data_IF_208481315175
#
_entry.id   IF_208481315175
#
_cell.length_a   1.000
_cell.length_b   1.000
_cell.length_c   1.000
_cell.angle_alpha   90.00
_cell.angle_beta   90.00
_cell.angle_gamma   90.00
#
_symmetry.space_group_name_H-M   'P 1'
#
loop_
_entity.id
_entity.type
_entity.pdbx_description
1 polymer ?
#
# COMPACT_ATOMS: atom_id res chain seq x y z
N UNK A 1 -13.27 1.61 26.39
CA UNK A 1 -14.45 0.79 26.35
C UNK A 1 -14.94 0.86 24.71
N UNK A 2 -14.00 -0.28 23.89
CA UNK A 2 -14.57 -1.00 22.86
C UNK A 2 -16.14 -1.39 22.77
N UNK A 3 -17.09 -0.72 22.39
CA UNK A 3 -18.19 -1.12 21.82
C UNK A 3 -18.02 -2.04 20.29
N UNK A 4 -18.01 -3.26 21.15
CA UNK A 4 -18.10 -4.44 20.33
C UNK A 4 -19.66 -4.26 19.16
N UNK A 5 -19.38 -3.71 18.07
CA UNK A 5 -20.35 -3.72 17.01
C UNK A 5 -20.51 -5.46 15.90
N UNK A 6 -21.26 -6.51 17.61
CA UNK A 6 -21.93 -7.64 16.69
C UNK A 6 -22.76 -7.20 15.70
N UNK A 7 -22.60 -7.23 14.54
CA UNK A 7 -23.52 -6.93 13.11
C UNK A 7 -24.20 -8.27 13.47
N UNK A 8 -25.56 -8.04 13.77
CA UNK A 8 -26.47 -9.58 13.34
C UNK A 8 -25.66 -10.12 12.15
N UNK A 9 -26.07 -11.54 12.04
CA UNK A 9 -25.81 -12.70 10.94
C UNK A 9 -26.41 -12.59 9.66
N UNK A 10 -27.63 -11.24 10.19
CA UNK A 10 -28.44 -11.65 9.07
C UNK A 10 -28.04 -10.05 8.05
N UNK A 11 -27.24 -9.29 8.64
CA UNK A 11 -26.49 -8.13 7.69
C UNK A 11 -25.20 -7.90 7.60
N UNK A 12 -24.35 -9.21 7.65
CA UNK A 12 -22.85 -9.33 7.87
C UNK A 12 -22.77 -10.24 6.47
N UNK A 13 -22.42 -9.47 5.48
CA UNK A 13 -21.84 -10.08 4.04
C UNK A 13 -20.85 -11.20 4.37
N UNK A 14 -19.80 -10.91 5.19
CA UNK A 14 -18.70 -12.27 5.78
C UNK A 14 -18.87 -11.66 7.02
N UNK A 15 -18.68 -12.97 7.99
CA UNK A 15 -18.97 -13.33 9.23
C UNK A 15 -17.81 -14.78 9.65
N UNK A 16 -16.92 -14.04 10.73
CA UNK A 16 -15.66 -14.98 11.19
C UNK A 16 -15.46 -15.38 12.04
N UNK A 17 -15.62 -16.66 12.83
CA UNK A 17 -15.66 -17.03 14.38
C UNK A 17 -14.31 -17.56 14.86
N UNK A 18 -13.75 -16.96 15.36
CA UNK A 18 -12.70 -17.99 15.88
C UNK A 18 -11.68 -18.88 14.93
N UNK A 19 -11.66 -18.03 13.75
CA UNK A 19 -10.76 -18.79 12.25
C UNK A 19 -9.39 -19.14 12.91
N UNK A 20 -8.42 -20.41 12.32
CA UNK A 20 -7.83 -20.90 12.90
C UNK A 20 -6.81 -21.46 11.54
N UNK A 21 -5.60 -21.09 11.70
CA UNK A 21 -4.99 -22.31 10.35
C UNK A 21 -3.52 -22.69 10.73
N UNK A 22 -3.49 -24.00 11.05
CA UNK A 22 -2.43 -24.68 10.88
C UNK A 22 -1.53 -25.75 10.38
N UNK A 23 -0.14 -24.82 10.08
CA UNK A 23 0.42 -25.36 8.52
C UNK A 23 1.42 -26.72 9.51
N UNK A 24 2.05 -27.46 8.71
CA UNK A 24 3.21 -28.51 9.20
C UNK A 24 4.30 -28.57 8.85
N UNK A 25 5.23 -27.61 9.41
CA UNK A 25 7.03 -27.76 8.43
C UNK A 25 7.50 -29.38 8.57
N UNK A 26 7.85 -28.97 6.88
CA UNK A 26 8.68 -30.67 6.21
C UNK A 26 7.45 -31.67 5.58
N UNK A 27 6.46 -31.28 5.38
CA UNK A 27 5.62 -32.07 4.54
C UNK A 27 5.79 -31.70 3.09
N UNK A 28 6.39 -32.13 2.25
CA UNK A 28 6.31 -32.09 0.56
C UNK A 28 4.30 -32.34 0.56
N UNK A 29 4.04 -31.67 -0.31
CA UNK A 29 2.67 -32.04 -0.90
C UNK A 29 2.50 -33.46 -1.49
N UNK A 30 2.42 -34.84 -1.10
CA UNK A 30 1.91 -35.87 -1.44
C UNK A 30 0.46 -35.23 -2.39
N UNK A 31 0.73 -35.27 -3.57
CA UNK A 31 0.06 -35.71 -4.73
C UNK A 31 0.98 -37.18 -5.13
N UNK A 32 0.91 -38.06 -3.85
CA UNK A 32 1.47 -39.70 -4.57
C UNK A 32 0.80 -40.21 -5.68
N UNK A 33 1.05 -40.11 -6.73
CA UNK A 33 0.61 -40.66 -7.83
C UNK A 33 0.28 -42.55 -7.27
N UNK A 34 -0.17 -43.12 -7.44
CA UNK A 34 -0.56 -44.43 -7.48
C UNK A 34 0.68 -45.43 -7.60
N UNK A 35 1.46 -44.40 -8.81
CA UNK A 35 2.89 -45.72 -9.42
C UNK A 35 4.29 -45.32 -7.78
N UNK A 36 3.90 -44.25 -7.23
CA UNK A 36 4.91 -43.69 -6.23
C UNK A 36 4.80 -44.70 -4.92
N UNK A 37 3.32 -44.76 -4.50
CA UNK A 37 2.79 -45.60 -3.27
C UNK A 37 3.29 -47.23 -3.61
N UNK A 38 2.97 -47.47 -4.84
CA UNK A 38 3.57 -49.03 -4.92
C UNK A 38 4.82 -49.38 -4.52
N UNK A 39 5.91 -48.25 -5.11
CA UNK A 39 7.36 -48.25 -5.18
C UNK A 39 8.27 -48.36 -3.76
N UNK A 40 7.27 -47.35 -3.07
CA UNK A 40 7.78 -47.01 -1.75
C UNK A 40 7.20 -48.08 -1.27
N UNK A 41 5.80 -48.54 -0.68
CA UNK A 41 5.64 -49.85 -0.22
C UNK A 41 6.68 -51.18 -0.38
N UNK A 42 7.44 -51.44 -1.95
CA UNK A 42 7.98 -52.56 -1.73
C UNK A 42 9.43 -52.03 -1.42
N UNK A 43 10.24 -51.04 -1.00
CA UNK A 43 11.38 -50.42 -0.67
C UNK A 43 10.62 -50.14 1.09
N UNK A 44 9.99 -49.78 1.60
CA UNK A 44 9.63 -49.60 2.70
C UNK A 44 9.95 -51.56 3.70
N UNK A 45 9.61 -52.09 2.75
CA UNK A 45 9.50 -53.71 3.49
C UNK A 45 11.05 -53.70 4.02
N UNK A 46 11.80 -53.45 2.94
CA UNK A 46 13.23 -53.94 2.81
C UNK A 46 14.16 -53.48 3.70
N UNK A 47 13.68 -51.70 4.25
CA UNK A 47 14.13 -51.09 5.30
C UNK A 47 13.98 -51.08 6.65
N UNK A 48 13.21 -51.68 7.49
CA UNK A 48 12.40 -52.15 8.62
C UNK A 48 13.75 -52.50 9.37
N UNK A 49 14.82 -52.66 9.25
CA UNK A 49 15.55 -53.71 10.27
C UNK A 49 17.08 -52.86 10.85
N UNK A 50 17.38 -51.41 10.37
CA UNK A 50 18.34 -50.79 10.76
C UNK A 50 17.85 -49.24 10.58
N UNK A 51 17.30 -48.53 11.67
CA UNK A 51 17.79 -47.48 12.02
C UNK A 51 16.55 -46.68 12.49
N UNK A 52 16.79 -46.88 14.05
CA UNK A 52 15.98 -45.74 15.10
C UNK A 52 16.07 -43.86 14.60
N UNK A 53 16.31 -43.91 13.82
CA UNK A 53 16.16 -42.71 13.60
C UNK A 53 14.56 -41.67 14.11
N UNK A 54 15.09 -41.17 15.19
CA UNK A 54 13.66 -39.98 15.89
C UNK A 54 12.90 -39.69 14.97
N UNK A 55 12.04 -39.47 14.44
CA UNK A 55 11.18 -39.33 13.56
C UNK A 55 10.44 -38.47 14.62
N UNK A 56 11.58 -36.92 14.72
CA UNK A 56 11.02 -35.20 15.14
C UNK A 56 9.55 -35.14 14.80
N UNK A 57 8.96 -35.22 15.19
CA UNK A 57 7.17 -34.64 15.09
C UNK A 57 7.67 -33.80 14.38
N UNK A 58 6.55 -33.78 13.11
CA UNK A 58 6.63 -32.23 12.25
C UNK A 58 6.33 -31.28 12.90
N UNK A 59 6.98 -29.91 12.80
CA UNK A 59 7.39 -28.69 13.92
C UNK A 59 5.33 -28.15 13.10
N UNK A 60 4.61 -28.09 14.04
CA UNK A 60 3.40 -27.38 13.44
C UNK A 60 3.40 -25.43 14.10
N UNK A 61 2.86 -24.63 13.16
CA UNK A 61 2.96 -23.67 13.34
C UNK A 61 1.29 -23.04 12.86
N UNK A 62 0.94 -21.68 13.49
CA UNK A 62 -0.20 -21.29 13.51
C UNK A 62 -0.27 -19.82 12.46
N UNK A 63 -0.56 -20.48 11.46
CA UNK A 63 -0.19 -19.08 10.23
C UNK A 63 -1.99 -18.43 10.66
N UNK A 64 -2.82 -18.25 11.10
CA UNK A 64 -3.86 -17.77 11.97
C UNK A 64 -4.44 -18.80 12.77
N UNK A 65 -4.69 -17.96 14.29
CA UNK A 65 -5.29 -17.95 15.40
C UNK A 65 -6.34 -17.14 15.97
N UNK A 66 -7.23 -18.23 16.46
CA UNK A 66 -8.73 -17.27 17.03
C UNK A 66 -8.63 -15.96 16.34
N UNK A 67 -8.73 -15.62 14.74
CA UNK A 67 -9.39 -14.51 14.33
C UNK A 67 -10.81 -14.55 14.02
N UNK A 68 -11.82 -13.01 14.33
CA UNK A 68 -12.60 -12.98 14.72
C UNK A 68 -13.17 -11.63 14.21
N UNK A 69 -14.34 -11.47 13.25
CA UNK A 69 -14.59 -10.54 12.56
C UNK A 69 -15.62 -10.04 11.99
N UNK A 70 -16.56 -9.02 11.41
CA UNK A 70 -17.68 -9.07 10.62
C UNK A 70 -17.28 -8.01 9.36
N UNK A 71 -18.29 -8.27 8.55
CA UNK A 71 -17.92 -7.25 7.74
C UNK A 71 -19.67 -7.05 6.75
N UNK A 72 -20.58 -5.41 6.92
CA UNK A 72 -21.56 -5.60 6.85
C UNK A 72 -21.58 -5.47 4.64
N UNK A 73 -22.38 -6.31 4.26
CA UNK A 73 -22.95 -5.54 3.21
C UNK A 73 -22.27 -4.20 2.71
N UNK A 74 -21.68 -3.87 1.14
CA UNK A 74 -20.98 -2.59 0.90
C UNK A 74 -20.36 -2.54 1.84
N UNK A 75 -19.76 -2.97 2.99
CA UNK A 75 -17.90 -2.22 3.42
C UNK A 75 -16.90 -2.69 2.49
N UNK A 76 -15.96 -1.81 2.58
CA UNK A 76 -14.76 -2.12 2.19
C UNK A 76 -13.97 -1.61 3.72
N UNK A 77 -13.14 -3.25 3.33
CA UNK A 77 -12.07 -3.25 4.67
C UNK A 77 -10.98 -3.86 4.51
N UNK A 78 -9.82 -2.83 4.60
CA UNK A 78 -8.71 -2.69 4.38
C UNK A 78 -8.11 -4.04 5.24
N UNK A 79 -6.98 -5.22 5.13
CA UNK A 79 -6.77 -6.30 5.78
C UNK A 79 -4.84 -5.74 5.90
N UNK A 80 -4.29 -5.34 6.57
CA UNK A 80 -2.97 -4.94 6.83
C UNK A 80 -2.10 -6.15 7.58
N UNK A 81 -0.70 -5.63 7.56
CA UNK A 81 0.06 -6.31 8.58
C UNK A 81 1.42 -6.63 8.30
N UNK A 82 2.25 -6.92 8.67
CA UNK A 82 3.98 -7.58 8.14
C UNK A 82 3.70 -8.22 6.95
N UNK A 83 4.76 -8.98 6.09
CA UNK A 83 4.85 -10.44 5.61
C UNK A 83 4.80 -11.45 6.59
N UNK A 84 4.03 -12.82 6.20
CA UNK A 84 3.83 -13.61 7.26
C UNK A 84 2.99 -13.06 8.61
N UNK A 85 2.41 -12.02 8.62
CA UNK A 85 1.36 -12.10 9.51
C UNK A 85 -0.27 -12.56 9.58
N UNK A 86 -0.43 -13.35 8.41
CA UNK A 86 -1.28 -14.49 7.98
C UNK A 86 -2.46 -13.58 6.63
N UNK A 87 -2.03 -12.97 6.13
CA UNK A 87 -3.26 -12.00 5.26
C UNK A 87 -3.22 -13.14 4.26
N UNK A 88 -2.54 -13.51 3.13
CA UNK A 88 -2.45 -14.47 2.20
C UNK A 88 -3.15 -15.58 2.76
N UNK A 89 -2.89 -16.20 3.73
CA UNK A 89 -3.71 -17.26 4.81
C UNK A 89 -5.14 -17.41 4.45
N UNK A 90 -5.71 -15.64 5.17
CA UNK A 90 -6.49 -15.36 5.31
C UNK A 90 -7.67 -15.14 3.98
N UNK A 91 -7.40 -14.65 3.33
CA UNK A 91 -7.61 -14.64 1.87
C UNK A 91 -8.17 -15.80 1.18
N UNK A 92 -6.71 -17.14 0.90
CA UNK A 92 -7.08 -18.68 0.18
C UNK A 92 -8.36 -19.13 1.69
N UNK A 93 -8.29 -19.12 2.74
CA UNK A 93 -9.39 -19.88 3.35
C UNK A 93 -11.25 -18.80 2.74
N UNK A 94 -11.09 -17.55 2.82
CA UNK A 94 -11.81 -16.48 2.22
C UNK A 94 -12.38 -17.40 1.07
N UNK A 95 -11.39 -17.40 0.00
CA UNK A 95 -11.60 -18.12 -1.53
C UNK A 95 -11.76 -19.68 -1.69
N UNK A 96 -11.88 -20.07 -0.13
CA UNK A 96 -12.45 -21.44 -0.39
C UNK A 96 -11.13 -22.15 -1.00
N UNK A 97 -9.73 -21.46 -1.41
CA UNK A 97 -8.80 -22.48 -1.65
C UNK A 97 -8.25 -23.50 -0.56
N UNK A 98 -8.23 -22.69 0.76
CA UNK A 98 -7.77 -23.29 2.13
C UNK A 98 -9.34 -23.83 2.91
N UNK A 99 -9.09 -25.13 3.80
CA UNK A 99 -10.01 -24.65 4.88
C UNK A 99 -9.65 -24.47 6.06
N UNK A 100 -10.33 -23.51 6.89
CA UNK A 100 -9.85 -23.76 8.70
C UNK A 100 -9.27 -24.73 9.09
N UNK A 101 -8.45 -24.81 10.05
CA UNK A 101 -8.45 -25.94 10.98
C UNK A 101 -9.12 -25.91 11.60
N UNK A 102 -9.69 -24.57 12.75
CA UNK A 102 -10.49 -24.32 13.57
C UNK A 102 -11.69 -22.81 13.69
N UNK A 103 -12.48 -22.80 13.62
CA UNK A 103 -13.46 -21.69 13.63
C UNK A 103 -14.28 -21.76 12.35
N UNK A 104 -15.24 -21.15 11.98
CA UNK A 104 -16.31 -20.89 10.99
C UNK A 104 -16.29 -19.90 10.31
N UNK A 105 -16.43 -19.68 8.76
CA UNK A 105 -16.79 -18.59 8.24
C UNK A 105 -18.16 -19.17 7.39
N UNK A 106 -18.93 -17.77 7.24
CA UNK A 106 -19.92 -18.00 6.66
C UNK A 106 -19.79 -16.32 5.58
N UNK A 107 -20.49 -16.71 4.42
CA UNK A 107 -19.86 -15.87 3.02
C UNK A 107 -21.19 -16.14 2.77
N UNK A 108 -21.85 -14.97 2.64
CA UNK A 108 -23.12 -14.35 2.16
C UNK A 108 -22.75 -14.19 0.15
N UNK A 109 -23.50 -14.88 -0.01
CA UNK A 109 -23.17 -14.31 -1.88
C UNK A 109 -22.24 -15.12 -2.79
N UNK A 110 -21.63 -14.44 -3.96
CA UNK A 110 -20.38 -14.90 -4.43
C UNK A 110 -19.51 -13.79 -4.27
N UNK A 111 -18.31 -15.26 -4.05
CA UNK A 111 -16.70 -14.41 -3.84
C UNK A 111 -15.84 -14.02 -4.49
N UNK A 112 -15.36 -13.75 -5.32
CA UNK A 112 -14.94 -13.02 -6.29
C UNK A 112 -13.49 -12.90 -5.81
N UNK A 113 -12.41 -13.54 -6.49
CA UNK A 113 -10.72 -13.26 -5.84
C UNK A 113 -10.32 -13.17 -6.94
N UNK A 114 -9.12 -11.59 -6.45
CA UNK A 114 -8.06 -11.29 -7.88
C UNK A 114 -6.73 -12.25 -7.08
N UNK A 115 -6.79 -13.04 -5.88
CA UNK A 115 -5.64 -13.75 -5.99
C UNK A 115 -5.18 -14.52 -7.44
N UNK A 116 -6.18 -15.23 -7.71
CA UNK A 116 -5.97 -16.15 -9.22
C UNK A 116 -6.04 -15.31 -10.37
N UNK A 117 -5.45 -13.89 -10.67
CA UNK A 117 -5.12 -13.31 -12.03
C UNK A 117 -4.32 -14.03 -13.03
N UNK A 118 -4.75 -13.91 -14.08
CA UNK A 118 -4.26 -15.22 -15.35
C UNK A 118 -4.21 -16.31 -14.93
N UNK A 119 -5.42 -17.45 -13.59
CA UNK A 119 -5.02 -18.35 -13.27
C UNK A 119 -6.22 -18.98 -14.81
N UNK A 120 -5.65 -20.32 -15.27
CA UNK A 120 -6.85 -20.85 -16.28
C UNK A 120 -6.32 -19.91 -17.72
N UNK A 121 -5.11 -18.89 -18.51
CA UNK A 121 -5.03 -18.64 -19.21
C UNK A 121 -4.15 -19.63 -20.01
N UNK A 122 -4.46 -20.24 -21.18
CA UNK A 122 -3.77 -21.30 -21.91
C UNK A 122 -2.57 -20.78 -22.89
N UNK A 123 -1.37 -20.94 -22.63
CA UNK A 123 -0.63 -20.56 -23.90
C UNK A 123 -1.31 -20.64 -25.31
N UNK A 124 -1.57 -21.48 -25.97
CA UNK A 124 -1.58 -22.01 -27.06
C UNK A 124 -3.04 -21.49 -27.46
N UNK A 125 -4.13 -21.01 -26.59
CA UNK A 125 -5.23 -20.29 -27.22
C UNK A 125 -5.13 -18.88 -27.62
N UNK A 126 -5.73 -18.23 -27.96
CA UNK A 126 -5.74 -16.75 -28.50
C UNK A 126 -6.33 -15.70 -27.34
N UNK A 127 -5.90 -14.55 -27.43
CA UNK A 127 -6.28 -13.51 -26.37
C UNK A 127 -8.04 -13.65 -25.96
N UNK A 128 -9.00 -13.67 -26.91
CA UNK A 128 -10.58 -13.98 -26.87
C UNK A 128 -10.42 -14.85 -26.51
N UNK A 129 -9.94 -16.06 -27.03
CA UNK A 129 -10.70 -17.65 -25.98
C UNK A 129 -10.01 -17.53 -24.98
N UNK A 130 -9.11 -16.98 -24.14
CA UNK A 130 -8.42 -16.50 -23.15
C UNK A 130 -9.82 -15.90 -22.51
N UNK A 131 -10.07 -14.86 -22.58
CA UNK A 131 -11.16 -13.89 -21.52
C UNK A 131 -12.25 -14.67 -21.78
N UNK A 132 -12.70 -15.78 -22.75
CA UNK A 132 -14.02 -16.83 -22.20
C UNK A 132 -13.76 -17.35 -21.32
N UNK A 133 -12.25 -18.66 -20.88
CA UNK A 133 -11.80 -19.14 -20.72
C UNK A 133 -11.29 -19.17 -18.92
N UNK A 134 -10.77 -18.41 -18.73
CA UNK A 134 -10.82 -17.52 -17.53
C UNK A 134 -11.82 -16.48 -17.00
N UNK A 135 -13.00 -15.95 -17.62
CA UNK A 135 -14.22 -15.51 -17.14
C UNK A 135 -14.91 -16.66 -16.59
N UNK A 136 -14.87 -17.87 -17.25
CA UNK A 136 -15.86 -18.77 -17.23
C UNK A 136 -15.36 -19.57 -15.77
N UNK A 137 -13.79 -19.73 -15.67
CA UNK A 137 -13.56 -20.25 -14.07
C UNK A 137 -13.62 -19.22 -13.09
N UNK A 138 -13.71 -18.38 -13.44
CA UNK A 138 -13.99 -16.94 -12.34
C UNK A 138 -15.18 -16.84 -11.95
N UNK A 139 -15.70 -18.01 -12.85
CA UNK A 139 -17.77 -17.91 -12.36
C UNK A 139 -18.59 -16.68 -13.04
N UNK A 140 -18.36 -16.50 -14.30
CA UNK A 140 -19.00 -15.20 -14.86
C UNK A 140 -19.75 -16.55 -15.87
N UNK A 141 -21.29 -16.30 -16.37
CA UNK A 141 -22.32 -16.73 -17.15
C UNK A 141 -21.69 -16.23 -18.57
N UNK A 142 -21.39 -16.98 -19.53
CA UNK A 142 -20.84 -16.98 -20.83
C UNK A 142 -21.66 -15.75 -21.59
N UNK A 143 -22.99 -15.47 -21.15
CA UNK A 143 -23.42 -14.47 -21.86
C UNK A 143 -23.14 -12.87 -21.20
N UNK A 144 -22.86 -13.12 -19.78
CA UNK A 144 -21.92 -12.19 -19.06
C UNK A 144 -20.50 -11.62 -19.51
N UNK A 145 -19.86 -12.92 -19.78
CA UNK A 145 -18.46 -12.30 -20.65
C UNK A 145 -18.76 -11.81 -21.82
N UNK A 146 -19.64 -12.31 -23.00
CA UNK A 146 -20.14 -11.89 -24.25
C UNK A 146 -20.29 -10.28 -24.06
N UNK A 147 -20.89 -10.34 -23.30
CA UNK A 147 -21.72 -8.59 -23.09
C UNK A 147 -20.68 -7.81 -22.41
N UNK A 148 -19.35 -8.09 -21.76
CA UNK A 148 -18.63 -7.54 -21.71
C UNK A 148 -17.00 -7.41 -21.94
N UNK A 149 -17.27 -8.40 -22.65
CA UNK A 149 -15.85 -8.90 -23.74
C UNK A 149 -15.32 -7.47 -24.27
N UNK A 150 -16.16 -6.58 -25.35
CA UNK A 150 -15.31 -5.11 -25.86
C UNK A 150 -14.85 -4.12 -24.35
N UNK A 151 -15.60 -4.42 -23.11
CA UNK A 151 -14.85 -3.15 -22.40
C UNK A 151 -13.69 -3.84 -21.82
N UNK A 152 -13.72 -5.63 -21.76
CA UNK A 152 -12.17 -6.23 -20.91
C UNK A 152 -11.24 -5.70 -21.74
N UNK A 153 -11.36 -6.12 -23.59
CA UNK A 153 -10.37 -5.94 -24.42
C UNK A 153 -10.11 -4.39 -24.59
N UNK A 154 -10.59 -3.48 -24.11
CA UNK A 154 -10.43 -1.70 -23.94
C UNK A 154 -9.57 -1.68 -23.00
N UNK A 155 -10.07 -1.97 -22.02
CA UNK A 155 -9.70 -2.06 -20.52
C UNK A 155 -8.02 -2.57 -20.62
N UNK A 156 -8.05 -3.39 -21.34
CA UNK A 156 -6.56 -3.64 -21.55
C UNK A 156 -5.68 -3.42 -22.43
N UNK A 157 -6.05 -2.78 -23.49
CA UNK A 157 -5.39 -2.39 -24.38
C UNK A 157 -4.68 -3.36 -25.11
N UNK A 158 -5.50 -4.12 -25.57
CA UNK A 158 -4.78 -5.21 -26.62
C UNK A 158 -5.64 -5.82 -27.84
N UNK A 159 -6.56 -5.04 -28.07
CA UNK A 159 -7.42 -4.95 -29.34
C UNK A 159 -6.60 -5.54 -30.51
N UNK A 160 -5.34 -5.22 -31.07
CA UNK A 160 -4.78 -5.54 -31.96
C UNK A 160 -4.19 -6.74 -31.96
N UNK A 161 -3.58 -7.48 -30.65
CA UNK A 161 -3.79 -8.53 -30.69
C UNK A 161 -4.74 -9.67 -30.27
N UNK A 162 -6.15 -9.40 -29.91
CA UNK A 162 -6.97 -10.29 -29.35
C UNK A 162 -7.14 -11.62 -29.85
N UNK A 163 -6.62 -11.78 -31.24
CA UNK A 163 -7.07 -13.09 -31.98
C UNK A 163 -5.61 -13.51 -32.09
N UNK A 164 -4.77 -13.25 -31.18
CA UNK A 164 -2.98 -13.81 -31.23
C UNK A 164 -3.18 -14.98 -29.93
N UNK A 165 -2.24 -15.62 -30.59
CA UNK A 165 -2.04 -16.68 -29.54
C UNK A 165 -1.27 -16.28 -27.79
N UNK A 166 -1.82 -16.25 -27.19
CA UNK A 166 -0.96 -15.31 -25.65
C UNK A 166 0.70 -15.85 -25.45
N UNK A 167 1.06 -16.81 -25.92
CA UNK A 167 2.28 -17.33 -26.06
C UNK A 167 3.11 -16.32 -26.33
N UNK A 168 2.65 -15.35 -27.10
CA UNK A 168 3.17 -14.45 -27.91
C UNK A 168 3.28 -13.03 -27.28
N UNK A 169 2.25 -13.03 -26.53
CA UNK A 169 1.73 -11.40 -25.43
C UNK A 169 3.72 -11.52 -24.95
N UNK A 170 3.82 -9.96 -24.88
CA UNK A 170 4.83 -9.69 -23.71
C UNK A 170 4.12 -9.89 -22.39
N UNK A 171 4.53 -9.97 -21.47
CA UNK A 171 4.72 -10.49 -19.81
C UNK A 171 3.39 -9.04 -19.33
N UNK A 172 3.79 -7.94 -19.52
CA UNK A 172 2.66 -6.73 -19.37
C UNK A 172 1.53 -7.13 -19.87
N UNK A 173 1.36 -7.46 -21.45
CA UNK A 173 0.33 -7.75 -22.18
C UNK A 173 -0.55 -8.87 -21.98
N UNK A 174 -0.38 -9.90 -21.35
CA UNK A 174 -0.50 -11.13 -20.43
C UNK A 174 -1.29 -10.41 -19.49
N UNK A 175 -0.41 -9.64 -18.52
CA UNK A 175 -1.16 -9.47 -17.07
C UNK A 175 -2.06 -8.28 -17.28
N UNK A 176 -1.92 -7.88 -18.57
CA UNK A 176 -3.33 -6.34 -18.31
C UNK A 176 -4.54 -7.31 -19.00
N UNK A 177 -4.52 -8.20 -19.72
CA UNK A 177 -5.70 -9.26 -20.26
C UNK A 177 -5.83 -9.59 -19.19
N UNK A 178 -5.31 -10.65 -18.64
CA UNK A 178 -5.75 -11.29 -17.41
C UNK A 178 -6.54 -10.35 -16.18
N UNK A 179 -5.50 -9.53 -16.02
CA UNK A 179 -6.34 -8.47 -14.96
C UNK A 179 -7.27 -8.12 -15.44
N UNK A 180 -7.76 -7.36 -16.77
CA UNK A 180 -9.18 -6.85 -17.14
C UNK A 180 -10.18 -7.86 -17.06
N UNK A 181 -10.04 -8.86 -17.52
CA UNK A 181 -11.28 -10.13 -17.07
C UNK A 181 -11.26 -10.02 -15.69
N UNK A 182 -10.78 -10.11 -14.34
CA UNK A 182 -10.69 -10.13 -13.03
C UNK A 182 -11.52 -8.76 -12.72
N UNK A 183 -10.94 -7.70 -13.20
CA UNK A 183 -11.44 -6.48 -12.97
C UNK A 183 -13.26 -6.10 -13.51
N UNK A 184 -13.41 -6.73 -14.55
CA UNK A 184 -15.11 -6.88 -14.74
C UNK A 184 -15.53 -8.30 -14.09
N UNK A 185 -15.11 -8.84 -13.33
CA UNK A 185 -15.89 -9.89 -12.11
C UNK A 185 -16.88 -8.54 -11.52
N UNK A 186 -18.18 -9.39 -11.38
CA UNK A 186 -19.49 -8.60 -10.57
C UNK A 186 -19.77 -9.56 -9.56
N UNK A 187 -18.77 -9.81 -8.39
CA UNK A 187 -19.27 -10.53 -7.19
C UNK A 187 -20.12 -9.83 -6.35
N UNK A 188 -20.46 -10.46 -5.29
CA UNK A 188 -20.86 -9.59 -4.17
C UNK A 188 -20.24 -9.79 -3.08
N UNK A 189 -19.25 -10.32 -3.20
CA UNK A 189 -18.00 -10.27 -2.10
C UNK A 189 -16.76 -10.01 -3.04
N UNK A 190 -16.07 -8.95 -2.86
CA UNK A 190 -14.48 -8.90 -3.84
C UNK A 190 -13.40 -9.07 -3.37
N UNK A 191 -12.25 -9.99 -3.11
CA UNK A 191 -11.32 -9.90 -2.26
C UNK A 191 -9.95 -9.64 -3.47
N UNK A 192 -9.30 -8.61 -2.84
CA UNK A 192 -8.35 -7.50 -3.57
C UNK A 192 -6.95 -8.15 -2.68
N UNK A 193 -6.37 -9.03 -3.32
CA UNK A 193 -4.69 -8.64 -2.86
C UNK A 193 -3.86 -7.76 -3.54
N UNK A 194 -2.49 -7.57 -3.01
CA UNK A 194 -1.44 -6.50 -3.83
C UNK A 194 -1.20 -6.64 -5.37
N UNK A 195 -1.40 -7.74 -5.66
CA UNK A 195 -1.65 -7.88 -7.54
C UNK A 195 -1.78 -6.68 -8.12
N UNK A 196 -2.74 -5.46 -7.33
CA UNK A 196 -3.22 -4.31 -8.16
C UNK A 196 -1.83 -3.75 -8.81
N UNK A 197 -0.26 -4.03 -8.14
CA UNK A 197 0.88 -3.59 -8.55
C UNK A 197 1.37 -4.18 -10.19
N UNK A 198 0.48 -4.72 -10.85
CA UNK A 198 0.58 -4.78 -11.92
C UNK A 198 0.11 -3.96 -13.20
N UNK A 199 1.87 -4.04 -14.08
CA UNK A 199 1.66 -3.24 -15.35
C UNK A 199 2.31 -1.91 -14.77
N UNK A 200 2.25 -1.09 -15.85
CA UNK A 200 2.88 0.21 -15.25
C UNK A 200 2.04 1.18 -14.66
N UNK A 201 2.40 2.49 -14.48
CA UNK A 201 1.72 2.97 -13.23
C UNK A 201 0.15 3.94 -14.26
N UNK A 202 0.21 4.09 -15.24
CA UNK A 202 -1.00 3.80 -16.05
C UNK A 202 -2.14 3.36 -15.39
N UNK A 203 -2.17 2.19 -15.94
CA UNK A 203 -2.42 0.41 -15.83
C UNK A 203 -3.19 0.33 -14.40
N UNK A 204 -2.14 0.86 -13.56
CA UNK A 204 -2.52 0.65 -11.97
C UNK A 204 -3.25 1.97 -11.34
N UNK A 205 -3.48 2.87 -12.08
CA UNK A 205 -4.34 3.98 -11.98
C UNK A 205 -5.94 3.46 -12.44
N UNK A 206 -6.09 3.26 -13.94
CA UNK A 206 -7.03 2.73 -14.01
C UNK A 206 -7.25 1.59 -13.21
N UNK A 207 -6.76 0.31 -12.89
CA UNK A 207 -6.87 -0.50 -11.73
C UNK A 207 -8.03 -0.27 -10.93
N UNK A 208 -6.61 0.71 -10.12
CA UNK A 208 -7.47 1.55 -8.76
C UNK A 208 -8.47 2.36 -8.94
N UNK A 209 -9.12 2.96 -9.85
CA UNK A 209 -10.23 3.67 -10.86
C UNK A 209 -11.02 3.09 -10.62
N UNK A 210 -11.37 1.47 -11.13
CA UNK A 210 -12.43 0.57 -11.88
C UNK A 210 -12.41 -0.02 -10.04
N UNK A 211 -11.67 -0.26 -9.24
CA UNK A 211 -12.06 -0.64 -8.06
C UNK A 211 -12.96 -0.08 -6.43
N UNK A 212 -12.55 1.14 -7.19
CA UNK A 212 -12.97 2.62 -6.40
C UNK A 212 -14.74 2.36 -6.95
N UNK A 213 -14.83 2.54 -8.46
CA UNK A 213 -16.48 2.26 -8.89
C UNK A 213 -16.95 1.20 -8.42
N UNK A 214 -16.01 0.11 -8.02
CA UNK A 214 -16.71 -1.36 -7.88
C UNK A 214 -17.16 -1.11 -6.23
N UNK A 215 -16.38 -0.29 -5.59
CA UNK A 215 -16.97 -0.21 -4.19
C UNK A 215 -18.33 0.79 -4.19
N UNK A 216 -17.92 1.32 -4.81
CA UNK A 216 -19.58 2.70 -4.52
C UNK A 216 -20.60 2.31 -5.39
N UNK A 217 -21.01 1.08 -5.71
CA UNK A 217 -22.07 0.71 -6.11
C UNK A 217 -22.50 -0.73 -4.94
N UNK A 218 -22.11 -0.62 -3.74
CA UNK A 218 -22.59 -1.64 -2.37
C UNK A 218 -21.98 -2.55 -2.20
N UNK A 219 -21.34 -2.91 -3.00
CA UNK A 219 -20.09 -4.51 -3.28
C UNK A 219 -19.34 -4.35 -1.98
N UNK A 220 -19.00 -6.01 -1.30
CA UNK A 220 -18.69 -5.67 -0.36
C UNK A 220 -16.89 -6.00 -0.82
N UNK A 221 -16.15 -5.68 -0.39
CA UNK A 221 -14.36 -5.84 -0.58
C UNK A 221 -14.07 -6.01 0.31
N UNK A 222 -12.81 -6.65 0.27
CA UNK A 222 -11.43 -7.32 1.30
C UNK A 222 -9.96 -6.78 0.53
N UNK A 223 -9.80 -5.91 1.06
CA UNK A 223 -8.41 -4.84 0.08
C UNK A 223 -7.49 -5.41 1.37
N UNK A 224 -6.40 -6.21 0.59
CA UNK A 224 -4.82 -6.23 1.57
C UNK A 224 -3.87 -5.45 0.52
N UNK A 225 -3.45 -4.57 1.23
CA UNK A 225 -2.42 -4.13 0.76
C UNK A 225 -0.94 -3.70 1.54
N UNK A 226 0.09 -3.51 1.50
CA UNK A 226 0.78 -2.95 1.76
C UNK A 226 1.17 -1.15 1.80
N UNK A 227 0.49 -0.85 0.74
CA UNK A 227 0.40 0.59 0.67
C UNK A 227 -0.43 1.45 1.33
N UNK A 228 -0.70 1.71 2.33
CA UNK A 228 -1.49 2.41 3.71
C UNK A 228 -2.08 3.46 2.79
N UNK A 229 -1.65 4.28 1.84
CA UNK A 229 -2.47 5.11 1.54
C UNK A 229 -3.56 4.65 0.89
N UNK A 230 -3.64 3.65 -0.71
CA UNK A 230 -4.27 3.20 -0.88
C UNK A 230 -5.50 2.69 0.02
N UNK A 231 -5.38 2.18 1.23
CA UNK A 231 -6.04 1.81 2.51
C UNK A 231 -6.61 2.56 2.70
N UNK A 232 -6.12 3.75 3.19
CA UNK A 232 -7.03 5.05 3.64
C UNK A 232 -7.84 5.63 2.78
N UNK A 233 -7.26 5.66 1.40
CA UNK A 233 -8.15 6.24 -0.06
C UNK A 233 -9.57 5.15 -0.37
N UNK A 234 -9.28 4.16 0.33
CA UNK A 234 -10.41 3.41 -0.42
C UNK A 234 -11.49 2.79 0.66
N UNK A 235 -10.81 2.33 1.93
CA UNK A 235 -11.27 1.58 3.00
C UNK A 235 -11.80 2.56 3.94
N UNK A 236 -13.53 1.98 4.49
CA UNK A 236 -13.96 2.34 5.22
C UNK A 236 -13.39 2.04 6.70
N UNK A 237 -13.15 0.71 6.77
CA UNK A 237 -12.06 0.06 8.21
C UNK A 237 -11.05 -0.46 7.67
N UNK A 238 -10.41 -1.35 8.48
CA UNK A 238 -9.12 -1.85 8.50
C UNK A 238 -8.69 -2.61 9.51
N UNK A 239 -8.08 -3.69 9.52
CA UNK A 239 -8.01 -4.80 10.16
C UNK A 239 -6.43 -5.21 10.20
N UNK A 240 -5.84 -5.07 11.73
CA UNK A 240 -4.30 -4.86 11.22
C UNK A 240 -4.22 -6.47 12.26
N UNK A 241 -3.42 -7.01 11.21
CA UNK A 241 -3.12 -8.77 11.96
C UNK A 241 -1.41 -8.59 12.20
N UNK A 242 -1.48 -8.93 13.21
CA UNK A 242 0.31 -9.59 13.61
C UNK A 242 0.23 -10.96 13.98
N UNK A 243 1.42 -11.74 13.82
CA UNK A 243 1.46 -13.49 13.80
C UNK A 243 0.25 -13.97 14.37
N UNK A 244 -0.09 -13.54 12.85
CA UNK A 244 -1.54 -15.01 12.88
C UNK A 244 -3.16 -14.09 13.78
N UNK A 245 -2.80 -13.46 14.59
CA UNK A 245 -4.18 -12.64 15.56
C UNK A 245 -4.23 -11.27 14.83
N UNK A 246 -5.36 -11.29 15.08
CA UNK A 246 -6.06 -10.23 14.83
C UNK A 246 -5.65 -8.92 15.91
N UNK A 247 -4.67 -7.88 15.93
CA UNK A 247 -4.13 -6.95 16.69
C UNK A 247 -5.18 -5.81 16.77
N UNK A 248 -5.86 -5.04 15.72
CA UNK A 248 -6.77 -4.02 16.09
C UNK A 248 -7.65 -4.09 14.73
N UNK A 249 -9.02 -3.73 14.99
CA UNK A 249 -10.25 -3.50 14.40
C UNK A 249 -10.62 -1.73 14.02
N UNK A 250 -10.68 -0.64 13.10
CA UNK A 250 -10.20 0.58 13.80
C UNK A 250 -10.56 1.45 11.99
N UNK A 251 -10.95 2.54 12.28
CA UNK A 251 -10.69 3.35 11.07
C UNK A 251 -9.47 3.19 10.34
N UNK A 252 -9.11 3.65 8.91
CA UNK A 252 -7.63 3.20 8.21
C UNK A 252 -6.79 4.21 8.94
N UNK A 253 -6.64 5.55 8.93
CA UNK A 253 -5.99 6.71 9.53
C UNK A 253 -5.59 5.57 11.04
N UNK A 254 -6.10 5.32 11.84
CA UNK A 254 -5.63 4.54 13.09
C UNK A 254 -5.07 3.40 12.85
N UNK A 255 -5.61 2.39 12.12
CA UNK A 255 -5.12 1.25 11.63
C UNK A 255 -3.72 1.41 11.08
N UNK A 256 -3.53 2.18 10.11
CA UNK A 256 -2.13 2.34 9.37
C UNK A 256 -1.16 3.03 10.56
N UNK A 257 -1.76 4.30 11.14
CA UNK A 257 -0.51 4.57 12.49
C UNK A 257 0.00 3.59 13.17
N UNK A 258 -1.05 2.76 14.17
CA UNK A 258 -0.60 1.71 14.38
C UNK A 258 0.18 0.35 14.13
N UNK A 259 -0.32 0.08 12.70
CA UNK A 259 0.76 -0.72 11.78
C UNK A 259 1.95 -0.15 11.46
N UNK A 260 2.39 1.26 11.58
CA UNK A 260 3.76 1.92 11.20
C UNK A 260 4.16 2.07 12.54
N UNK A 261 3.86 1.85 13.76
CA UNK A 261 4.23 1.97 14.91
C UNK A 261 4.81 0.45 15.19
N UNK A 262 4.55 -0.19 14.41
CA UNK A 262 5.03 -1.85 15.08
C UNK A 262 6.09 -2.07 14.10
N UNK A 263 6.36 -1.35 12.83
CA UNK A 263 7.62 -1.57 11.90
C UNK A 263 8.82 -0.45 12.56
N UNK A 264 8.83 0.46 13.39
CA UNK A 264 9.55 1.43 13.79
C UNK A 264 10.64 1.22 14.78
N UNK A 265 11.72 1.45 14.93
CA UNK A 265 12.45 1.33 15.95
C UNK A 265 12.44 2.80 16.90
N UNK A 266 12.72 3.53 17.78
CA UNK A 266 12.89 4.77 18.24
C UNK A 266 12.64 5.68 17.39
N UNK A 267 12.09 6.60 17.63
CA UNK A 267 12.11 7.51 16.30
C UNK A 267 13.59 8.38 16.45
N UNK A 268 14.08 9.39 15.53
CA UNK A 268 15.12 10.05 14.78
C UNK A 268 16.96 9.38 15.64
N UNK A 269 16.46 8.23 15.75
CA UNK A 269 17.79 7.33 16.00
C UNK A 269 18.20 6.67 14.76
N UNK A 270 19.57 5.68 15.04
CA UNK A 270 20.11 5.03 14.09
C UNK A 270 19.25 3.47 14.39
N UNK A 271 18.74 3.18 12.99
CA UNK A 271 17.95 1.68 12.72
C UNK A 271 18.85 1.12 11.91
N UNK A 272 18.91 -0.25 13.04
CA UNK A 272 19.21 -1.40 12.19
C UNK A 272 18.25 -1.90 11.14
N UNK A 273 18.76 -2.01 9.58
CA UNK A 273 17.76 -2.76 8.97
C UNK A 273 17.94 -4.04 8.85
N UNK A 274 19.20 -4.94 9.26
CA UNK A 274 19.62 -6.18 8.89
C UNK A 274 17.80 -7.02 8.83
N UNK A 275 17.19 -6.86 10.03
CA UNK A 275 15.82 -7.67 10.52
C UNK A 275 14.53 -7.42 9.44
N UNK A 276 14.93 -5.69 9.05
CA UNK A 276 13.82 -4.95 8.15
C UNK A 276 13.03 -5.95 6.57
N UNK A 277 11.82 -5.50 6.63
CA UNK A 277 11.39 -6.39 5.17
C UNK A 277 12.17 -6.00 4.27
N UNK A 278 12.62 -6.45 3.59
CA UNK A 278 13.35 -5.77 2.49
C UNK A 278 12.64 -6.86 1.17
N UNK A 279 12.60 -5.91 0.09
CA UNK A 279 11.72 -6.50 -1.20
C UNK A 279 12.78 -6.22 -2.18
N UNK A 280 13.03 -7.06 -3.62
CA UNK A 280 13.91 -7.00 -4.98
C UNK A 280 14.74 -7.94 -4.88
N UNK A 281 16.40 -7.88 -5.90
CA UNK A 281 16.81 -9.14 -5.55
C UNK A 281 17.95 -9.36 -4.67
N UNK A 282 18.39 -8.16 -4.08
CA UNK A 282 19.49 -8.56 -2.37
C UNK A 282 20.15 -8.45 -2.83
N UNK A 283 21.15 -8.29 -4.19
CA UNK A 283 22.45 -7.98 -4.97
C UNK A 283 23.41 -7.38 -3.57
N UNK A 284 22.87 -5.85 -3.37
CA UNK A 284 23.38 -5.54 -2.36
C UNK A 284 22.04 -4.84 -1.30
N UNK A 285 22.06 -4.62 0.20
CA UNK A 285 21.61 -4.17 1.07
C UNK A 285 21.49 -3.35 2.03
N UNK A 286 20.65 -2.60 2.15
CA UNK A 286 20.44 -1.69 2.97
C UNK A 286 20.65 -2.14 4.47
N UNK A 287 21.63 -1.64 5.50
CA UNK A 287 21.91 -2.60 6.52
C UNK A 287 21.52 -1.38 7.76
N UNK A 288 21.81 -0.26 7.65
CA UNK A 288 21.72 0.56 8.80
C UNK A 288 21.16 1.95 7.91
N UNK A 289 20.47 2.77 8.58
CA UNK A 289 20.21 4.49 8.64
C UNK A 289 20.47 5.18 9.42
N UNK A 290 20.53 6.35 9.28
CA UNK A 290 21.16 7.41 10.91
C UNK A 290 20.56 9.14 10.42
N UNK A 291 19.81 9.45 11.16
CA UNK A 291 19.27 10.92 10.98
C UNK A 291 20.55 11.91 11.78
N UNK A 292 21.12 13.21 11.16
CA UNK A 292 21.94 13.36 11.58
C UNK A 292 20.89 15.07 11.71
N UNK A 293 20.35 15.51 12.67
CA UNK A 293 19.79 17.18 12.57
C UNK A 293 20.67 17.72 12.39
N UNK A 294 21.03 18.90 11.65
CA UNK A 294 21.67 19.85 11.56
C UNK A 294 20.85 21.60 11.58
N UNK A 295 21.35 22.32 12.20
CA UNK A 295 21.19 24.03 12.48
C UNK A 295 21.79 24.51 10.78
N UNK A 296 21.46 25.25 9.79
CA UNK A 296 21.44 26.39 9.70
C UNK A 296 22.74 26.29 9.59
N UNK A 297 23.65 26.99 10.94
CA UNK A 297 24.72 27.05 10.93
C UNK A 297 26.10 25.69 10.67
N UNK A 298 25.70 25.02 10.68
CA UNK A 298 26.11 23.28 10.65
C UNK A 298 26.13 22.35 11.86
N UNK A 299 25.73 23.07 13.14
CA UNK A 299 25.97 22.25 14.06
C UNK A 299 25.28 21.24 14.64
N UNK A 300 24.91 19.84 14.93
CA UNK A 300 24.48 19.19 15.45
C UNK A 300 23.62 19.43 16.63
N UNK A 301 22.40 18.71 16.50
CA UNK A 301 21.43 18.71 17.45
C UNK A 301 20.85 17.61 17.14
N UNK A 302 19.81 17.52 18.82
CA UNK A 302 19.49 15.69 18.59
C UNK A 302 17.82 16.07 18.53
N UNK A 303 17.07 16.92 18.19
CA UNK A 303 16.01 17.00 18.03
C UNK A 303 15.63 18.10 16.54
N UNK A 304 14.72 17.62 15.76
CA UNK A 304 14.49 17.92 14.22
C UNK A 304 13.15 19.02 14.49
N UNK A 305 13.48 20.37 13.68
CA UNK A 305 12.77 21.48 13.55
C UNK A 305 12.32 21.69 12.28
N UNK A 306 10.88 22.01 11.89
CA UNK A 306 10.84 23.04 10.75
C UNK A 306 11.55 23.81 10.36
N UNK A 307 12.44 23.88 8.76
CA UNK A 307 13.51 24.75 8.50
C UNK A 307 14.75 23.62 8.43
N UNK A 308 15.07 23.01 9.80
CA UNK A 308 16.36 22.42 9.68
C UNK A 308 16.66 22.00 8.61
N UNK A 309 17.92 21.79 8.72
CA UNK A 309 18.85 20.96 7.94
C UNK A 309 18.82 19.35 8.13
N UNK A 310 18.33 18.48 7.38
CA UNK A 310 18.38 17.02 7.53
C UNK A 310 19.42 16.03 7.15
N UNK A 311 20.77 15.95 7.69
CA UNK A 311 21.34 14.71 7.01
C UNK A 311 20.98 13.43 7.21
N UNK A 312 20.88 12.52 6.18
CA UNK A 312 20.28 10.79 6.38
C UNK A 312 21.41 10.22 5.89
N UNK A 313 21.82 8.95 6.83
CA UNK A 313 23.10 8.39 6.43
C UNK A 313 22.74 6.82 6.01
N UNK A 314 22.80 5.90 4.98
CA UNK A 314 22.26 4.60 4.91
C UNK A 314 23.53 4.25 4.58
N UNK A 315 23.94 2.95 5.17
CA UNK A 315 24.94 2.04 4.58
C UNK A 315 24.35 1.22 4.16
N UNK A 316 25.28 0.42 2.82
CA UNK A 316 24.84 -0.84 1.55
C UNK A 316 25.95 -1.55 1.74
N UNK A 317 25.56 -2.96 1.82
CA UNK A 317 26.68 -4.15 1.79
C UNK A 317 26.27 -4.61 0.57
N UNK A 318 27.49 -5.40 -0.65
CA UNK A 318 26.41 -5.58 -1.76
C UNK A 318 27.35 -7.26 -1.64
N UNK A 319 26.03 -8.29 -1.93
CA UNK A 319 26.97 -9.23 -1.99
C UNK A 319 27.12 -10.09 -3.44
N UNK A 320 26.90 -9.40 -4.18
CA UNK A 320 26.86 -9.15 -5.23
C UNK A 320 27.39 -7.89 -6.70
N UNK A 321 27.58 -8.41 -7.58
CA UNK A 321 28.06 -6.92 -8.50
C UNK A 321 26.64 -6.05 -8.78
N UNK A 322 26.28 -4.95 -8.21
CA UNK A 322 25.52 -3.70 -8.96
C UNK A 322 25.75 -2.53 -9.55
N UNK A 323 25.37 -2.37 -11.02
CA UNK A 323 26.29 -1.72 -11.89
C UNK A 323 25.36 -0.28 -12.05
N UNK A 324 25.62 0.89 -11.90
CA UNK A 324 24.94 2.14 -12.06
C UNK A 324 23.05 2.35 -11.38
N UNK A 325 23.60 2.15 -10.58
CA UNK A 325 22.02 1.96 -9.58
C UNK A 325 21.60 3.20 -8.63
N UNK A 326 20.49 3.38 -9.25
CA UNK A 326 19.94 4.68 -8.00
C UNK A 326 19.79 4.49 -7.08
N UNK A 327 19.65 5.45 -5.74
CA UNK A 327 20.17 5.03 -4.54
C UNK A 327 18.83 6.63 -3.90
N UNK A 328 17.61 6.16 -3.38
CA UNK A 328 16.42 7.19 -3.03
C UNK A 328 16.46 6.71 -1.73
N UNK A 329 15.87 8.10 -1.05
CA UNK A 329 14.75 8.28 -0.15
C UNK A 329 13.87 8.53 -0.26
N UNK A 330 12.72 8.62 0.65
CA UNK A 330 11.04 8.75 0.71
C UNK A 330 10.87 8.75 1.55
N UNK A 331 10.43 10.27 1.88
CA UNK A 331 9.58 10.46 2.83
C UNK A 331 8.37 10.51 2.75
N UNK A 332 7.38 9.79 4.01
CA UNK A 332 6.29 9.51 3.64
C UNK A 332 5.51 10.34 4.87
N UNK A 333 4.13 10.89 4.93
CA UNK A 333 2.96 10.89 5.89
C UNK A 333 2.65 9.62 6.67
N UNK A 334 1.42 9.80 7.57
CA UNK A 334 1.51 9.25 8.43
C UNK A 334 0.03 8.18 7.95
N UNK A 335 -0.60 8.80 6.53
CA UNK A 335 -1.36 8.00 6.00
C UNK A 335 -0.86 7.03 4.36
N UNK A 336 0.84 7.42 4.52
CA UNK A 336 1.87 6.87 3.58
C UNK A 336 1.44 7.77 2.27
N UNK A 337 1.04 8.79 2.22
CA UNK A 337 1.57 9.41 0.81
C UNK A 337 2.73 9.99 1.43
N UNK A 338 3.01 10.26 -0.13
CA UNK A 338 4.92 10.54 -0.62
C UNK A 338 4.72 11.78 -0.50
N UNK A 339 5.40 12.52 0.35
CA UNK A 339 5.99 13.85 0.78
C UNK A 339 7.04 14.60 -0.26
N UNK A 340 8.49 13.84 0.32
CA UNK A 340 9.62 14.04 -0.77
C UNK A 340 9.90 12.48 -1.05
N UNK A 341 10.33 12.73 -1.87
CA UNK A 341 11.53 12.13 -2.89
C UNK A 341 13.06 13.08 -3.38
N UNK A 342 13.95 12.08 -2.94
CA UNK A 342 15.71 12.61 -2.96
C UNK A 342 16.25 11.34 -3.34
N UNK A 343 16.62 11.26 -4.95
CA UNK A 343 17.71 9.82 -5.20
C UNK A 343 18.63 10.59 -6.32
N UNK A 344 19.67 9.94 -6.07
CA UNK A 344 21.31 10.15 -6.69
C UNK A 344 20.80 10.65 -8.08
N UNK A 345 19.99 9.88 -9.13
CA UNK A 345 19.82 10.15 -10.47
C UNK A 345 19.16 11.70 -10.91
N UNK A 346 18.69 12.18 -9.68
CA UNK A 346 18.04 13.26 -9.98
C UNK A 346 19.25 14.82 -9.96
N UNK A 347 20.52 14.10 -9.60
CA UNK A 347 21.95 14.88 -9.48
C UNK A 347 22.61 14.35 -10.56
N UNK A 348 22.01 13.31 -11.67
CA UNK A 348 23.09 12.44 -12.37
C UNK A 348 24.03 11.63 -12.29
N UNK A 349 24.16 11.17 -10.57
CA UNK A 349 25.15 9.96 -10.10
C UNK A 349 23.79 9.15 -9.98
N UNK A 350 25.19 7.74 -10.27
CA UNK A 350 25.21 6.63 -10.05
C UNK A 350 26.09 5.76 -8.75
N UNK A 351 25.10 4.71 -8.89
CA UNK A 351 25.80 4.18 -7.33
C UNK A 351 26.56 2.31 -8.23
N UNK A 352 27.52 2.39 -8.39
CA UNK A 352 28.34 0.86 -8.84
C UNK A 352 28.92 0.40 -7.65
N UNK A 353 28.82 -0.79 -7.02
CA UNK A 353 29.46 -1.95 -5.99
C UNK A 353 29.98 -2.73 -6.47
N UNK A 354 30.73 -3.47 -6.19
CA UNK A 354 31.34 -4.73 -6.52
C UNK A 354 30.59 -6.12 -5.14
N UNK A 355 30.79 -6.97 -5.63
CA UNK A 355 30.38 -8.17 -4.73
C UNK A 355 31.77 -7.86 -3.68
N UNK A 356 31.46 -7.69 -2.08
CA UNK A 356 31.99 -7.55 -0.61
C UNK A 356 31.67 -6.22 -0.19
N UNK A 357 31.69 -4.69 -1.08
CA UNK A 357 31.60 -3.34 -1.17
C UNK A 357 30.52 -3.04 -0.14
N UNK A 358 31.13 -1.96 0.94
CA UNK A 358 30.53 -2.06 1.71
C UNK A 358 30.26 -0.29 1.94
N UNK A 359 29.43 0.56 1.07
CA UNK A 359 29.30 1.72 0.79
C UNK A 359 28.29 2.31 1.99
N UNK A 360 28.47 3.80 1.97
CA UNK A 360 27.66 4.76 2.74
C UNK A 360 27.63 5.78 1.55
N UNK A 361 25.40 5.84 1.73
CA UNK A 361 25.31 7.26 0.87
C UNK A 361 24.52 8.28 2.00
N UNK A 362 24.93 9.13 1.39
CA UNK A 362 24.09 10.48 2.13
C UNK A 362 23.66 11.38 1.63
N UNK A 363 22.48 11.38 1.76
CA UNK A 363 21.20 12.79 1.50
C UNK A 363 20.77 13.80 2.59
N UNK A 364 20.99 14.71 1.92
CA UNK A 364 21.24 16.09 2.92
C UNK A 364 19.95 17.16 2.46
N UNK A 365 18.62 17.11 3.11
CA UNK A 365 17.73 17.97 2.99
C UNK A 365 18.04 19.42 3.28
N UNK A 366 18.07 20.48 2.82
CA UNK A 366 18.99 21.80 3.34
C UNK A 366 17.94 22.36 4.00
N UNK A 367 16.71 22.60 3.30
CA UNK A 367 15.77 22.96 4.60
C UNK A 367 14.28 22.16 4.36
N UNK A 368 14.30 21.32 5.55
CA UNK A 368 13.20 20.27 5.87
C UNK A 368 11.92 21.23 6.22
N UNK A 369 10.92 21.33 6.19
CA UNK A 369 9.98 22.40 6.12
C UNK A 369 8.80 21.76 6.30
N UNK A 370 9.11 20.48 6.25
CA UNK A 370 7.49 19.36 6.71
C UNK A 370 7.01 19.96 8.09
N UNK A 371 5.75 19.67 8.83
CA UNK A 371 4.76 20.13 9.51
C UNK A 371 5.43 19.86 11.29
N UNK A 372 5.52 19.91 12.05
CA UNK A 372 5.66 19.18 13.13
C UNK A 372 4.47 17.51 12.89
N UNK A 373 5.53 16.39 13.48
CA UNK A 373 4.32 15.11 13.31
C UNK A 373 5.56 14.10 13.11
N UNK A 374 5.10 13.11 12.99
CA UNK A 374 5.34 11.55 12.83
C UNK A 374 5.57 11.23 11.18
N UNK A 375 6.71 11.23 10.46
CA UNK A 375 6.71 10.47 9.29
C UNK A 375 7.30 9.10 9.30
N UNK A 376 6.97 8.76 7.73
CA UNK A 376 8.09 7.87 7.70
C UNK A 376 9.14 7.81 7.04
N UNK A 377 10.10 7.14 7.06
CA UNK A 377 11.23 7.38 5.55
C UNK A 377 11.54 5.84 5.34
N UNK A 378 11.19 5.90 4.25
CA UNK A 378 11.27 4.87 3.11
C UNK A 378 12.81 5.01 2.19
N UNK A 379 13.59 3.86 1.79
CA UNK A 379 14.85 3.49 1.30
C UNK A 379 14.61 2.74 -0.11
N UNK A 380 15.37 3.03 -1.36
CA UNK A 380 15.20 2.16 -2.28
C UNK A 380 16.50 2.33 -3.27
N UNK A 381 17.13 1.01 -3.89
CA UNK A 381 17.96 1.22 -4.74
C UNK A 381 17.43 -0.09 -6.00
N UNK A 382 18.08 0.66 -7.17
CA UNK A 382 17.80 0.06 -8.54
C UNK A 382 18.24 1.11 -9.51
N UNK A 383 17.59 0.10 -10.64
CA UNK A 383 18.22 0.81 -12.09
C UNK A 383 16.63 0.94 -12.49
N UNK A 384 16.19 2.01 -12.73
CA UNK A 384 14.32 2.78 -12.94
C UNK A 384 13.77 1.62 -14.41
N UNK A 385 12.77 0.84 -13.70
CA UNK A 385 12.46 -0.12 -15.09
C UNK A 385 13.06 -1.68 -15.22
N UNK A 386 14.12 -1.89 -14.71
CA UNK A 386 14.91 -2.79 -15.11
C UNK A 386 15.11 -3.53 -13.61
N UNK A 387 15.37 -3.31 -12.75
CA UNK A 387 15.69 -4.15 -11.36
C UNK A 387 15.42 -2.99 -10.40
N UNK A 388 14.90 -3.38 -9.04
CA UNK A 388 14.80 -3.12 -8.04
C UNK A 388 16.01 -3.83 -7.40
N UNK A 389 17.21 -3.26 -6.69
CA UNK A 389 17.97 -4.05 -5.63
C UNK A 389 17.85 -4.31 -4.63
N UNK A 390 17.47 -3.56 -3.89
CA UNK A 390 17.05 -3.52 -2.74
C UNK A 390 16.28 -2.36 -2.22
N UNK A 391 15.20 -2.46 -1.35
CA UNK A 391 14.21 -1.60 -1.04
C UNK A 391 13.55 -2.13 0.56
N UNK A 392 13.49 -1.02 1.62
CA UNK A 392 12.62 -0.51 2.57
C UNK A 392 11.85 0.17 2.65
N UNK A 393 10.69 -0.33 2.81
CA UNK A 393 9.58 0.78 2.49
C UNK A 393 9.05 1.73 3.63
N UNK A 394 9.38 1.27 4.97
CA UNK A 394 9.71 2.01 6.06
C UNK A 394 10.60 1.38 7.20
N UNK A 395 11.83 2.27 6.75
CA UNK A 395 13.18 1.96 7.40
C UNK A 395 13.67 2.54 8.78
N UNK A 396 12.57 3.66 8.85
CA UNK A 396 12.92 4.45 10.40
C UNK A 396 11.60 5.51 10.58
N UNK A 397 11.40 5.51 11.66
CA UNK A 397 10.16 6.99 11.59
C UNK A 397 11.26 8.03 12.00
N UNK A 398 10.93 8.92 11.21
CA UNK A 398 11.44 10.81 11.11
C UNK A 398 10.22 11.32 12.00
N UNK A 399 10.74 12.08 13.01
CA UNK A 399 9.63 12.75 14.19
C UNK A 399 10.36 14.48 14.15
N UNK A 400 9.28 14.89 13.78
CA UNK A 400 9.69 16.74 13.84
C UNK A 400 9.22 17.29 14.86
N UNK A 401 9.32 18.37 15.76
CA UNK A 401 8.80 18.86 17.26
C UNK A 401 8.69 20.10 16.41
N UNK A 402 7.36 20.38 17.19
CA UNK A 402 7.50 22.35 17.19
C UNK A 402 8.45 23.09 17.60
N UNK A 403 8.51 23.98 16.36
CA UNK A 403 9.62 24.92 17.01
C UNK A 403 9.50 25.93 18.22
N UNK A 404 9.81 25.63 19.18
CA UNK A 404 9.00 26.31 20.60
C UNK A 404 9.05 28.08 20.41
N UNK A 405 9.73 28.92 19.25
CA UNK A 405 9.96 29.70 19.09
C UNK A 405 8.53 30.16 17.79
N UNK A 406 7.93 29.39 17.10
CA UNK A 406 6.68 29.50 15.91
C UNK A 406 5.83 29.16 16.47
N UNK A 407 5.61 28.67 17.56
CA UNK A 407 4.51 28.00 18.28
C UNK A 407 2.74 28.42 18.37
N UNK A 408 2.96 30.22 17.19
CA UNK A 408 2.15 30.46 17.19
C UNK A 408 0.64 30.32 16.52
N UNK A 409 0.73 29.38 15.03
CA UNK A 409 -0.47 28.93 14.55
C UNK A 409 -0.24 27.91 13.88
N UNK A 410 0.75 26.74 13.48
CA UNK A 410 0.72 25.84 12.93
C UNK A 410 -0.26 24.93 12.84
N UNK A 411 -0.67 24.27 14.32
CA UNK A 411 -1.33 23.22 14.27
C UNK A 411 -3.13 23.79 13.70
N UNK A 412 -3.00 24.89 12.78
CA UNK A 412 -4.33 24.97 12.97
C UNK A 412 -4.68 24.96 11.29
N UNK A 413 -3.85 24.48 10.61
CA UNK A 413 -3.73 24.45 9.33
C UNK A 413 -3.71 23.11 8.52
N UNK A 414 -4.79 22.73 7.74
CA UNK A 414 -4.15 21.49 7.56
C UNK A 414 -3.35 21.05 6.45
N UNK A 415 -2.14 21.75 5.59
CA UNK A 415 -0.99 21.53 4.77
C UNK A 415 -0.11 20.98 5.42
N UNK A 416 0.60 19.66 4.55
CA UNK A 416 1.82 19.03 5.32
C UNK A 416 3.05 20.14 5.08
N UNK A 417 3.28 20.51 4.21
CA UNK A 417 4.04 21.71 4.40
C UNK A 417 4.05 23.30 4.97
N UNK A 418 5.48 23.49 5.15
CA UNK A 418 5.32 25.05 5.89
C UNK A 418 6.14 25.91 4.81
N UNK A 419 5.58 26.23 3.99
CA UNK A 419 6.55 27.33 3.07
C UNK A 419 6.38 28.83 3.50
N UNK A 420 7.77 29.78 2.85
CA UNK A 420 8.17 30.85 3.18
C UNK A 420 6.99 31.66 2.29
N UNK A 421 6.06 32.39 2.81
CA UNK A 421 5.69 33.78 2.00
C UNK A 421 5.82 34.98 2.77
N UNK A 422 5.54 36.15 2.04
CA UNK A 422 5.53 36.99 1.90
C UNK A 422 3.84 37.74 1.18
N UNK A 423 3.09 38.45 2.29
CA UNK A 423 1.84 38.95 1.99
C UNK A 423 1.56 40.18 2.48
N UNK A 424 0.92 41.35 1.55
CA UNK A 424 0.29 42.62 1.76
C UNK A 424 -1.25 42.39 1.83
N UNK A 425 -1.33 43.10 2.83
CA UNK A 425 -2.84 43.24 2.59
C UNK A 425 -3.34 44.84 2.66
N UNK A 426 -4.09 45.24 1.50
CA UNK A 426 -4.58 46.39 1.47
C UNK A 426 -5.84 46.40 1.63
N UNK A 427 -6.80 46.61 2.50
CA UNK A 427 -8.15 47.11 2.93
C UNK A 427 -8.43 48.23 2.31
N UNK A 428 -9.18 48.31 0.79
CA UNK A 428 -10.50 49.06 0.22
C UNK A 428 -11.31 49.44 1.23
N UNK A 429 -11.37 50.78 2.29
CA UNK A 429 -12.47 50.64 2.60
C UNK A 429 -13.66 51.18 1.68
N UNK A 430 -14.65 50.87 1.61
CA UNK A 430 -15.61 51.36 1.18
C UNK A 430 -16.24 52.70 1.48
N UNK A 431 -15.54 53.59 1.29
CA UNK A 431 -16.33 55.08 1.52
C UNK A 431 -17.54 55.39 2.17
N UNK A 432 -18.35 55.29 2.70
CA UNK A 432 -19.49 55.47 3.05
C UNK A 432 -20.21 56.61 1.74
N UNK A 433 -21.14 55.92 1.27
CA UNK A 433 -22.23 56.42 0.38
C UNK A 433 -22.24 58.04 0.76
N UNK A 434 -22.16 58.91 0.45
CA UNK A 434 -22.55 60.02 1.13
C UNK A 434 -24.64 60.16 1.45
N UNK A 435 -24.88 60.08 2.51
CA UNK A 435 -26.46 60.02 2.83
C UNK A 435 -27.35 60.82 1.56
N UNK A 436 -28.23 60.60 1.26
CA UNK A 436 -29.03 61.41 -0.10
C UNK A 436 -29.39 62.89 1.22
N UNK A 437 -29.00 63.79 0.20
CA UNK A 437 -29.44 65.50 0.58
C UNK A 437 -30.88 65.62 0.71
N UNK A 438 -31.32 65.63 2.01
CA UNK A 438 -32.72 66.36 2.19
C UNK A 438 -33.13 67.53 1.68
N UNK A 439 -33.80 67.45 0.20
CA UNK A 439 -34.15 68.68 -0.57
C UNK A 439 -34.88 69.33 0.82
N UNK A 440 -34.43 70.58 1.18
CA UNK A 440 -34.95 71.53 2.36
C UNK A 440 -35.85 72.49 0.94
N UNK A 441 -36.61 72.38 0.69
CA UNK A 441 -37.80 73.76 0.19
C UNK A 441 -37.39 74.83 0.61
N UNK A 442 -37.11 75.78 -0.20
CA UNK A 442 -37.86 77.02 0.09
C UNK A 442 -36.99 78.37 0.14
N UNK A 443 -37.26 79.23 -0.79
CA UNK A 443 -37.11 80.60 -0.97
C UNK A 443 -36.23 81.54 -0.74
N UNK A 444 -36.02 82.64 -2.01
CA UNK A 444 -35.18 83.49 -2.39
C UNK A 444 -34.57 84.61 -1.45
N UNK A 445 -34.19 85.39 -1.08
CA UNK A 445 -33.41 86.46 -0.80
C UNK A 445 -32.04 86.83 -0.58
N UNK A 446 -32.12 88.04 -1.42
CA UNK A 446 -31.22 88.81 -1.96
C UNK A 446 -30.03 89.34 -1.41
N UNK A 447 -29.18 89.64 -2.24
CA UNK A 447 -28.04 90.66 -2.01
C UNK A 447 -26.70 91.27 -1.53
N UNK A 448 -25.54 91.40 -2.11
CA UNK A 448 -25.02 92.32 -1.83
C UNK A 448 -23.24 91.95 -1.75
N UNK A 449 -22.44 92.37 -2.91
CA UNK A 449 -21.55 92.74 -2.86
C UNK A 449 -20.42 92.85 -1.94
N UNK A 450 -19.25 92.75 -2.70
CA UNK A 450 -17.68 93.31 -1.66
C UNK A 450 -16.58 92.47 -1.87
N UNK A 451 -15.83 92.59 -3.05
CA UNK A 451 -14.73 92.87 -3.42
C UNK A 451 -13.60 92.16 -2.20
N UNK A 452 -12.33 91.76 -3.15
CA UNK A 452 -10.96 92.20 -2.75
C UNK A 452 -10.06 91.22 -1.43
N UNK A 453 -9.62 90.39 -1.90
CA UNK A 453 -7.83 90.51 -2.33
C UNK A 453 -7.62 89.56 -2.45
#
# INVERSE_FOLDING_TARGET
MSSEHVLSSADAAISIRGVGKQYQLGQRATHRTLREALVDGFRGAARSVTTRSSRQAPEKFWALRDVSFDVAHGDVVGIIGRNGSGKSTLLKILSRIVEPTAGVIDLQGRVGSLLEVGTGFHPDLTGRENVFLSGAILGMPRSEIAAKFDEIVDFAEVERFIDTQVKHYSSGMYMRLAFSVAAHLEPDILVVDEVLAVGDAAFQKKCLGKMGTVARHGRTVLFVSHNMGAVVSLCSRAILLSSGSLILDADPITAAAKYQATLTAAPNGSSDLSNAEHFGTGKARFVSLTFVPERRDGSTRETIYPGDRLRIETRIVASAPVDSANVGITIYDAAGYRLIDANTAMQGRFVSLAAGDDARVTFTLEDLRLKPGTYLVGLWMGRTNVEDVDGVLYAATLEIEPDPRQLRHSEQFPGAYLCQFAHDVVVESQSASPAPAQLADGTPDRLAAGASR
#
